data_IF_450387120485
#
_entry.id   IF_450387120485
#
_cell.length_a   1.000
_cell.length_b   1.000
_cell.length_c   1.000
_cell.angle_alpha   90.00
_cell.angle_beta   90.00
_cell.angle_gamma   90.00
#
_symmetry.space_group_name_H-M   'P 1'
#
loop_
_entity.id
_entity.type
_entity.pdbx_description
1 polymer ?
#
# COMPACT_ATOMS: atom_id res chain seq x y z
N UNK A 1 -57.12 71.20 51.63
CA UNK A 1 -56.95 71.02 50.10
C UNK A 1 -56.02 69.73 49.79
N UNK A 2 -56.16 68.65 48.75
CA UNK A 2 -55.50 67.69 48.53
C UNK A 2 -55.14 67.77 47.11
N UNK A 3 -54.03 68.14 46.87
CA UNK A 3 -53.81 67.35 45.76
C UNK A 3 -52.61 65.86 45.32
N UNK A 4 -53.46 65.36 44.94
CA UNK A 4 -52.17 64.01 44.14
C UNK A 4 -51.90 64.56 42.87
N UNK A 5 -50.20 64.12 42.85
CA UNK A 5 -49.36 64.22 42.07
C UNK A 5 -49.39 63.12 41.33
N UNK A 6 -49.64 63.07 39.39
CA UNK A 6 -49.84 61.43 38.93
C UNK A 6 -48.37 61.06 38.36
N UNK A 7 -48.08 59.64 38.58
CA UNK A 7 -47.01 58.65 38.33
C UNK A 7 -46.87 58.62 36.75
N UNK A 8 -45.34 58.75 36.63
CA UNK A 8 -45.03 58.37 34.74
C UNK A 8 -43.85 57.32 35.08
N UNK A 9 -43.82 56.33 34.40
CA UNK A 9 -42.78 55.79 34.56
C UNK A 9 -41.74 55.75 33.47
N UNK A 10 -40.50 55.49 33.35
CA UNK A 10 -39.08 55.55 32.96
C UNK A 10 -39.02 54.50 32.11
N UNK A 11 -38.77 54.26 31.19
CA UNK A 11 -38.91 52.85 30.10
C UNK A 11 -37.17 52.30 30.16
N UNK A 12 -37.07 51.24 30.45
CA UNK A 12 -35.63 50.83 30.46
C UNK A 12 -35.53 50.11 29.36
N UNK A 13 -34.47 49.98 28.44
CA UNK A 13 -34.23 49.31 27.14
C UNK A 13 -33.09 48.69 27.35
N UNK A 14 -33.63 47.64 26.96
CA UNK A 14 -32.44 46.15 27.39
C UNK A 14 -32.41 45.72 25.19
N UNK A 15 -31.22 45.73 25.44
CA UNK A 15 -30.77 45.49 24.00
C UNK A 15 -29.68 44.29 24.33
N UNK A 16 -30.96 43.55 23.85
CA UNK A 16 -30.38 41.80 23.60
C UNK A 16 -29.08 41.92 22.48
N UNK A 17 -28.32 41.55 23.04
CA UNK A 17 -27.43 40.94 22.00
C UNK A 17 -27.39 39.64 21.87
N UNK A 18 -27.78 39.20 20.46
CA UNK A 18 -28.36 37.80 20.17
C UNK A 18 -27.01 37.17 19.66
N UNK A 19 -26.28 36.96 20.43
CA UNK A 19 -24.57 35.92 19.79
C UNK A 19 -25.49 34.59 19.13
N UNK A 20 -25.07 34.81 17.54
CA UNK A 20 -25.88 33.46 16.94
C UNK A 20 -23.99 32.52 17.31
N UNK A 21 -24.45 31.11 17.93
CA UNK A 21 -22.89 30.74 17.95
C UNK A 21 -22.80 29.81 16.44
N UNK A 22 -21.92 29.61 15.91
CA UNK A 22 -22.08 28.75 14.75
C UNK A 22 -22.04 27.24 14.53
N UNK A 23 -22.83 26.52 14.11
CA UNK A 23 -23.52 25.16 14.15
C UNK A 23 -22.23 24.34 14.47
N UNK A 24 -22.31 23.11 15.24
CA UNK A 24 -20.62 22.36 15.52
C UNK A 24 -20.58 21.65 14.21
N UNK A 25 -19.04 22.08 13.58
CA UNK A 25 -18.81 20.97 12.58
C UNK A 25 -18.81 19.97 12.53
N UNK A 26 -19.54 18.34 12.09
CA UNK A 26 -18.31 17.91 12.27
C UNK A 26 -17.38 17.77 12.17
N UNK A 27 -16.46 16.55 13.14
CA UNK A 27 -15.33 16.49 13.19
C UNK A 27 -14.66 15.63 11.54
N UNK A 28 -13.55 16.49 11.04
CA UNK A 28 -13.40 15.65 9.76
C UNK A 28 -13.11 14.03 10.56
N UNK A 29 -12.98 13.00 9.69
CA UNK A 29 -13.09 11.85 10.06
C UNK A 29 -11.41 11.61 10.01
N UNK A 30 -11.15 10.73 11.46
CA UNK A 30 -9.30 10.67 11.92
C UNK A 30 -9.04 10.04 10.62
N UNK A 31 -8.12 10.50 9.93
CA UNK A 31 -7.39 9.67 8.71
C UNK A 31 -6.53 8.36 9.13
N UNK A 32 -7.17 7.23 9.14
CA UNK A 32 -7.57 5.94 9.15
C UNK A 32 -5.86 5.59 9.03
N UNK A 33 -4.91 5.28 9.57
CA UNK A 33 -3.85 4.76 9.04
C UNK A 33 -3.19 4.53 7.93
N UNK A 34 -3.51 5.25 6.87
CA UNK A 34 -3.41 4.58 5.46
C UNK A 34 -3.11 3.24 5.42
N UNK A 35 -3.53 1.50 5.42
CA UNK A 35 -3.93 0.78 5.77
C UNK A 35 -2.88 -0.44 4.54
N UNK A 36 -1.65 0.40 4.81
CA UNK A 36 -0.51 -0.28 4.22
C UNK A 36 0.10 -1.57 4.47
N UNK A 37 -0.14 -2.75 3.94
CA UNK A 37 0.79 -4.07 4.65
C UNK A 37 1.80 -3.93 3.75
N UNK A 38 3.15 -4.43 4.57
CA UNK A 38 4.17 -4.80 3.49
C UNK A 38 4.65 -6.17 4.32
N UNK A 39 4.90 -6.22 3.09
CA UNK A 39 6.21 -8.27 3.29
C UNK A 39 7.14 -7.87 2.53
N UNK A 40 8.26 -8.25 3.20
CA UNK A 40 9.42 -8.18 2.66
C UNK A 40 10.23 -9.86 2.99
N UNK A 41 11.01 -9.92 1.54
CA UNK A 41 11.05 -11.41 1.35
C UNK A 41 13.24 -10.95 1.63
N UNK A 42 13.70 -12.17 2.27
CA UNK A 42 15.33 -12.48 1.65
C UNK A 42 14.77 -13.66 0.25
N UNK A 43 15.95 -13.97 -0.58
CA UNK A 43 15.50 -14.95 -1.31
C UNK A 43 16.88 -15.17 -2.05
N UNK A 44 17.25 -16.17 -1.88
CA UNK A 44 18.79 -16.97 -2.66
C UNK A 44 18.34 -16.88 -3.67
N UNK A 45 19.04 -16.72 -5.04
CA UNK A 45 18.86 -16.89 -6.69
C UNK A 45 19.36 -17.97 -6.75
N UNK A 46 19.14 -19.80 -7.05
CA UNK A 46 19.62 -20.41 -7.28
C UNK A 46 19.53 -20.79 -8.59
N UNK A 47 19.39 -19.87 -9.53
CA UNK A 47 20.02 -20.08 -10.90
C UNK A 47 20.90 -19.30 -11.05
N UNK A 48 21.44 -18.61 -10.18
CA UNK A 48 22.82 -17.27 -10.34
C UNK A 48 22.59 -16.91 -11.86
N UNK A 49 21.48 -16.45 -12.20
CA UNK A 49 21.43 -15.87 -13.79
C UNK A 49 21.25 -14.44 -13.42
N UNK A 50 20.97 -13.79 -12.39
CA UNK A 50 20.96 -12.31 -11.66
C UNK A 50 19.33 -11.71 -12.18
N UNK A 51 18.86 -12.67 -12.42
CA UNK A 51 16.84 -12.19 -12.89
C UNK A 51 16.51 -12.62 -11.52
N UNK A 52 16.55 -13.04 -10.81
CA UNK A 52 15.93 -13.64 -9.32
C UNK A 52 16.44 -12.54 -8.39
N UNK A 53 15.74 -11.67 -7.45
CA UNK A 53 15.98 -10.92 -6.69
C UNK A 53 16.67 -11.30 -5.29
N UNK A 54 17.93 -10.94 -4.87
CA UNK A 54 18.00 -11.52 -3.27
C UNK A 54 17.10 -11.30 -2.57
N UNK A 55 16.29 -10.03 -2.31
CA UNK A 55 15.08 -9.12 -1.81
C UNK A 55 14.61 -8.32 -2.26
N UNK A 56 13.07 -8.57 -1.77
CA UNK A 56 11.92 -7.78 -2.62
C UNK A 56 10.96 -7.57 -1.35
N UNK A 57 10.54 -6.63 -1.49
CA UNK A 57 9.18 -5.85 -0.63
C UNK A 57 8.09 -5.64 -1.56
N UNK A 58 6.92 -6.30 -0.95
CA UNK A 58 5.76 -6.20 -1.30
C UNK A 58 4.95 -5.32 -0.59
N UNK A 59 4.28 -4.45 -1.38
CA UNK A 59 3.35 -3.50 -0.83
C UNK A 59 2.10 -4.02 -0.73
N UNK A 60 1.04 -3.71 0.15
CA UNK A 60 -0.56 -3.69 -0.25
C UNK A 60 -1.14 -2.66 0.39
N UNK A 61 -2.06 -2.24 -0.49
CA UNK A 61 -2.72 -0.96 0.17
C UNK A 61 -4.46 -1.53 0.34
N UNK A 62 -5.01 -1.88 1.83
CA UNK A 62 -5.88 -2.59 2.40
C UNK A 62 -6.91 -1.43 2.70
N UNK A 63 -6.91 -0.26 2.65
CA UNK A 63 -8.04 0.72 2.64
C UNK A 63 -7.69 2.31 1.86
N UNK A 64 -8.76 3.20 1.66
CA UNK A 64 -8.62 4.49 0.91
C UNK A 64 -8.82 3.77 -0.62
N UNK A 65 -8.61 5.11 -2.03
CA UNK A 65 -9.47 4.77 -3.09
C UNK A 65 -8.44 3.70 -3.71
N UNK A 66 -7.32 2.99 -3.60
CA UNK A 66 -6.13 2.50 -4.44
C UNK A 66 -6.15 1.11 -3.33
N UNK A 67 -7.37 0.67 -2.56
CA UNK A 67 -7.06 -0.59 -2.04
C UNK A 67 -7.03 -1.83 -2.66
N UNK A 68 -6.58 -2.36 -2.49
CA UNK A 68 -5.95 -3.72 -3.43
C UNK A 68 -4.53 -3.61 -4.31
N UNK A 69 -4.48 -2.32 -4.17
CA UNK A 69 -3.37 -2.06 -5.34
C UNK A 69 -1.53 -2.96 -4.72
N UNK A 70 -1.16 -3.41 -5.31
CA UNK A 70 0.18 -4.25 -4.51
C UNK A 70 0.79 -4.00 -6.12
N UNK A 71 2.41 -2.98 -4.88
CA UNK A 71 3.28 -3.14 -5.67
C UNK A 71 4.56 -3.51 -5.01
N UNK A 72 5.23 -4.39 -5.92
CA UNK A 72 6.50 -5.06 -5.98
C UNK A 72 8.30 -4.17 -5.81
N UNK A 73 9.08 -3.77 -5.42
CA UNK A 73 9.97 -3.26 -5.21
C UNK A 73 11.28 -4.12 -4.55
N UNK A 74 12.19 -4.10 -5.89
CA UNK A 74 13.64 -4.55 -5.31
C UNK A 74 14.59 -4.02 -6.69
N UNK A 75 16.20 -4.73 -6.08
CA UNK A 75 16.88 -3.92 -7.10
C UNK A 75 17.42 -4.49 -8.36
N UNK A 76 16.51 -5.37 -8.98
CA UNK A 76 16.45 -5.67 -10.36
C UNK A 76 15.41 -4.69 -11.10
N UNK A 77 14.37 -4.37 -10.43
CA UNK A 77 13.15 -3.78 -10.96
C UNK A 77 13.97 -1.88 -11.12
N UNK A 78 14.36 -2.10 -10.02
CA UNK A 78 14.84 -0.31 -9.72
C UNK A 78 16.18 -0.28 -10.66
N UNK A 79 16.86 -1.05 -11.24
CA UNK A 79 17.90 -1.50 -12.21
C UNK A 79 17.33 -1.08 -13.61
N UNK A 80 16.17 -1.92 -13.34
CA UNK A 80 15.49 -1.92 -15.13
C UNK A 80 14.47 -1.02 -15.73
N UNK A 81 13.20 -1.13 -14.71
CA UNK A 81 12.27 0.02 -14.73
C UNK A 81 12.67 1.24 -13.77
N UNK A 82 13.69 1.05 -12.65
CA UNK A 82 13.33 2.48 -11.96
C UNK A 82 12.61 2.97 -11.01
N UNK A 83 11.18 1.81 -10.83
CA UNK A 83 10.33 2.24 -10.17
C UNK A 83 9.76 1.24 -9.55
N UNK A 84 8.42 1.12 -8.60
CA UNK A 84 8.14 -0.17 -8.10
C UNK A 84 7.24 -0.78 -9.08
N UNK A 85 6.74 -1.93 -9.61
CA UNK A 85 5.98 -2.63 -10.51
C UNK A 85 5.10 -3.00 -9.83
N UNK A 86 3.38 -2.87 -10.62
CA UNK A 86 2.23 -3.54 -10.11
C UNK A 86 2.40 -5.19 -10.19
N UNK A 87 1.59 -5.41 -9.00
CA UNK A 87 1.74 -7.18 -8.88
C UNK A 87 0.24 -7.09 -8.70
N UNK A 88 0.09 -8.77 -8.71
CA UNK A 88 -1.59 -9.37 -8.73
C UNK A 88 -1.88 -10.39 -7.72
N UNK A 89 -2.58 -10.68 -7.62
CA UNK A 89 -2.76 -12.38 -6.36
C UNK A 89 -3.07 -12.76 -7.71
N UNK A 90 -2.31 -13.67 -8.02
CA UNK A 90 -2.34 -14.69 -8.95
C UNK A 90 -3.30 -16.52 -8.42
N UNK A 91 -2.62 -16.58 -6.98
CA UNK A 91 -3.53 -17.89 -6.56
C UNK A 91 -3.30 -17.57 -4.71
N UNK A 92 -4.65 -17.79 -3.98
CA UNK A 92 -4.85 -17.72 -3.10
C UNK A 92 -5.80 -18.69 -2.17
N UNK A 93 -4.88 -19.56 -0.98
CA UNK A 93 -5.70 -21.02 -1.06
C UNK A 93 -5.79 -21.59 0.54
N UNK A 94 -5.58 -21.94 1.37
CA UNK A 94 -5.74 -21.97 2.65
C UNK A 94 -3.90 -22.19 3.40
N UNK A 95 -3.23 -22.72 2.50
CA UNK A 95 -2.45 -22.94 2.33
C UNK A 95 -1.00 -21.92 2.21
N UNK A 96 -1.41 -21.22 1.15
CA UNK A 96 -0.15 -20.43 0.23
C UNK A 96 -1.01 -19.16 -0.43
N UNK A 97 -0.24 -18.26 -0.63
CA UNK A 97 -0.85 -16.92 -1.81
C UNK A 97 0.53 -16.61 -2.82
N UNK A 98 -0.04 -16.53 -4.32
CA UNK A 98 0.99 -16.15 -5.19
C UNK A 98 1.01 -14.90 -5.54
N UNK A 99 1.88 -14.23 -6.06
CA UNK A 99 2.14 -13.24 -6.71
C UNK A 99 2.61 -12.69 -7.79
N UNK A 100 1.87 -12.01 -9.25
CA UNK A 100 2.65 -12.16 -10.20
C UNK A 100 2.78 -10.94 -10.64
N UNK A 101 3.69 -10.54 -11.46
CA UNK A 101 4.06 -9.41 -12.23
C UNK A 101 4.73 -9.71 -13.80
N UNK A 102 5.41 -8.70 -14.53
CA UNK A 102 5.42 -9.10 -15.99
C UNK A 102 6.28 -7.50 -15.70
N UNK A 103 7.93 -7.77 -16.58
CA UNK A 103 8.51 -6.91 -17.03
C UNK A 103 8.17 -6.86 -19.05
N UNK A 104 8.30 -5.74 -19.81
CA UNK A 104 8.58 -5.83 -21.14
C UNK A 104 9.61 -5.02 -21.59
N UNK A 105 10.47 -5.79 -22.32
CA UNK A 105 11.85 -5.33 -22.94
C UNK A 105 12.85 -4.79 -22.13
N UNK A 106 12.81 -5.82 -21.50
CA UNK A 106 14.09 -5.97 -20.47
C UNK A 106 15.57 -5.98 -20.46
N UNK A 107 16.66 -5.65 -20.14
CA UNK A 107 18.04 -6.19 -20.31
C UNK A 107 18.94 -6.44 -19.22
N UNK A 108 19.54 -7.37 -18.49
CA UNK A 108 20.26 -7.74 -17.25
C UNK A 108 21.42 -6.65 -17.45
N UNK A 109 22.15 -6.87 -16.49
CA UNK A 109 23.64 -6.13 -16.20
C UNK A 109 24.48 -7.04 -16.92
N UNK A 110 24.57 -8.17 -17.47
CA UNK A 110 25.36 -9.02 -18.65
C UNK A 110 24.50 -8.71 -19.85
N UNK A 111 24.08 -8.01 -20.32
CA UNK A 111 23.70 -7.71 -21.78
C UNK A 111 22.46 -8.20 -22.48
N UNK A 112 21.90 -9.49 -21.35
CA UNK A 112 21.21 -10.17 -22.04
C UNK A 112 19.72 -9.85 -21.92
N UNK A 113 18.68 -10.06 -23.50
CA UNK A 113 17.68 -9.68 -23.40
C UNK A 113 16.42 -10.06 -23.47
N UNK A 114 15.07 -9.85 -22.42
CA UNK A 114 14.63 -10.48 -22.67
C UNK A 114 13.37 -9.40 -23.41
N UNK A 115 12.60 -9.82 -24.35
CA UNK A 115 11.28 -9.58 -24.71
C UNK A 115 9.98 -9.01 -23.78
N UNK A 116 9.95 -10.40 -22.67
CA UNK A 116 8.91 -9.97 -21.46
C UNK A 116 10.04 -11.07 -20.44
N UNK A 117 8.94 -10.99 -19.22
CA UNK A 117 10.02 -11.47 -18.09
C UNK A 117 8.95 -11.53 -17.16
N UNK A 118 8.55 -12.79 -17.05
CA UNK A 118 7.32 -12.98 -15.91
C UNK A 118 7.57 -13.55 -14.87
N UNK A 119 7.28 -13.18 -13.77
CA UNK A 119 8.00 -12.99 -12.17
C UNK A 119 6.51 -13.49 -11.25
N UNK A 120 6.56 -14.71 -10.38
CA UNK A 120 5.63 -15.13 -9.55
C UNK A 120 6.20 -15.87 -8.09
N UNK A 121 6.22 -14.71 -7.15
CA UNK A 121 6.31 -14.99 -5.86
C UNK A 121 4.82 -16.08 -5.51
N UNK A 122 6.01 -17.15 -4.60
CA UNK A 122 4.36 -18.20 -4.00
C UNK A 122 4.81 -17.74 -2.28
N UNK A 123 4.09 -17.78 -1.14
CA UNK A 123 4.43 -17.67 0.16
C UNK A 123 3.76 -18.40 0.95
N UNK A 124 4.30 -19.17 1.72
CA UNK A 124 3.59 -20.50 2.22
C UNK A 124 3.38 -19.58 3.58
N UNK A 125 1.66 -19.86 4.24
CA UNK A 125 1.19 -18.73 5.26
C UNK A 125 1.47 -19.28 6.25
N UNK A 126 1.90 -20.59 6.94
CA UNK A 126 2.16 -21.06 7.89
C UNK A 126 3.42 -20.58 8.42
N UNK A 127 4.37 -20.48 7.50
CA UNK A 127 5.73 -20.61 8.30
C UNK A 127 6.42 -19.27 7.48
N UNK A 128 5.64 -18.65 6.39
CA UNK A 128 6.58 -17.48 5.69
C UNK A 128 7.40 -18.12 4.17
N UNK A 129 7.70 -19.42 4.38
CA UNK A 129 8.54 -19.97 3.11
C UNK A 129 8.22 -19.46 1.46
N UNK A 130 9.15 -19.22 0.89
CA UNK A 130 8.73 -18.93 -0.60
C UNK A 130 9.88 -18.78 -1.33
N UNK A 131 9.06 -19.27 -2.56
CA UNK A 131 9.20 -19.38 -3.75
C UNK A 131 9.45 -18.43 -4.81
N UNK A 132 10.07 -17.97 -5.49
CA UNK A 132 10.28 -17.04 -6.82
C UNK A 132 10.68 -17.61 -8.05
N UNK A 133 9.94 -17.57 -9.06
CA UNK A 133 10.19 -18.32 -10.15
C UNK A 133 10.48 -16.47 -11.15
N UNK A 134 11.20 -16.97 -12.26
CA UNK A 134 11.27 -15.82 -13.50
C UNK A 134 11.27 -16.85 -14.63
N UNK A 135 10.38 -16.56 -15.59
CA UNK A 135 10.61 -16.78 -16.93
C UNK A 135 10.47 -15.36 -17.97
N UNK A 136 11.58 -16.43 -18.60
CA UNK A 136 12.09 -15.19 -19.84
C UNK A 136 10.80 -15.48 -21.36
N UNK A 137 10.74 -14.90 -21.84
CA UNK A 137 9.79 -15.20 -23.45
C UNK A 137 10.90 -15.79 -24.31
N UNK A 138 10.86 -16.25 -25.17
CA UNK A 138 11.45 -17.05 -25.95
C UNK A 138 12.88 -18.30 -25.29
N UNK A 139 12.52 -18.20 -24.11
CA UNK A 139 13.59 -19.34 -23.61
C UNK A 139 13.12 -20.19 -22.92
N UNK A 140 13.79 -21.53 -22.76
CA UNK A 140 13.06 -22.65 -22.63
C UNK A 140 13.55 -22.88 -20.34
N UNK A 141 14.69 -22.37 -20.29
CA UNK A 141 14.82 -22.15 -18.72
C UNK A 141 14.19 -21.16 -18.01
N UNK A 142 13.42 -22.38 -17.06
CA UNK A 142 12.71 -21.04 -15.46
C UNK A 142 13.93 -20.68 -14.26
N UNK A 143 13.96 -20.03 -14.43
CA UNK A 143 15.13 -19.36 -13.24
C UNK A 143 13.94 -19.36 -12.03
N UNK A 144 14.83 -19.24 -10.63
CA UNK A 144 14.53 -20.03 -9.45
C UNK A 144 14.95 -19.82 -8.10
N UNK A 145 14.39 -19.11 -7.31
CA UNK A 145 14.82 -18.58 -6.09
C UNK A 145 14.34 -19.33 -4.56
N UNK A 146 14.58 -19.53 -3.79
CA UNK A 146 14.08 -19.69 -2.45
C UNK A 146 14.31 -18.99 -1.46
N UNK A 147 13.23 -18.71 -0.34
CA UNK A 147 14.12 -18.06 0.97
C UNK A 147 12.45 -17.75 2.02
N UNK A 148 12.70 -16.83 2.62
CA UNK A 148 11.41 -16.35 3.15
C UNK A 148 10.86 -14.92 3.27
N UNK A 149 9.35 -15.05 3.70
CA UNK A 149 8.68 -13.75 3.59
C UNK A 149 8.23 -13.58 4.71
N UNK A 150 8.39 -12.47 5.55
CA UNK A 150 7.81 -11.67 6.46
C UNK A 150 7.05 -10.37 6.40
N UNK A 151 6.34 -10.37 7.28
CA UNK A 151 5.24 -8.66 7.32
C UNK A 151 6.04 -8.53 8.62
N UNK A 152 6.35 -7.25 8.75
CA UNK A 152 6.44 -6.63 9.72
C UNK A 152 5.84 -6.03 10.91
N UNK A 153 5.93 -7.35 12.15
CA UNK A 153 4.63 -7.17 13.00
C UNK A 153 3.52 -5.84 12.89
N UNK A 154 2.77 -5.78 12.57
CA UNK A 154 1.65 -4.34 13.92
C UNK A 154 2.22 -4.91 14.90
N UNK A 155 3.19 -3.95 15.42
CA UNK A 155 3.88 -3.36 17.23
C UNK A 155 2.16 -3.07 17.83
#
# INVERSE_FOLDING_TARGET
MRRLLPCLPLLLSLAACVSSAPPPQPAPPPLAPGALRVMMCEIRDESGTGWVPGFLMLTRQTAGPHSGRIEVFDPILQNLVGRPVAAQVTADDGASRSYGWALSGVRNGSGQYAARLDYRLTVSKSDGAAQVTAVAEGYDNIMHGQGRCLSPAEG
#
